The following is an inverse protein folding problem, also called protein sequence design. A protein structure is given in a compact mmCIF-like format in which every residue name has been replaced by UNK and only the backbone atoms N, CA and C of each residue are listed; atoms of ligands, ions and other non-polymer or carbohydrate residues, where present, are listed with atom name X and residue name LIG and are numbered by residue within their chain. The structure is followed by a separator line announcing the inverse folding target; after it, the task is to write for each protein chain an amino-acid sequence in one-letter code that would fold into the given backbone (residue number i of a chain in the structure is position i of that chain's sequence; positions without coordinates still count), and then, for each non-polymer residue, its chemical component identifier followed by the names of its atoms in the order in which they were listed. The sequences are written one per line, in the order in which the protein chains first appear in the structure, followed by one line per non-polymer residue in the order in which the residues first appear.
data_IF_396629295710
#
_entry.id   IF_396629295710
#
_cell.length_a   1.000
_cell.length_b   1.000
_cell.length_c   1.000
_cell.angle_alpha   90.00
_cell.angle_beta   90.00
_cell.angle_gamma   90.00
#
_symmetry.space_group_name_H-M   'P 1'
#
loop_
_entity.id
_entity.type
_entity.pdbx_description
1 polymer ?
#
# COMPACT_ATOMS: atom_id res chain seq x y z
N UNK A 1 -5.19 10.53 -3.52
CA UNK A 1 -5.96 9.94 -2.11
C UNK A 1 -4.51 10.12 -0.85
N UNK A 2 -5.49 10.73 -0.09
CA UNK A 2 -4.38 10.22 1.16
C UNK A 2 -4.85 9.21 2.14
N UNK A 3 -3.46 8.41 2.56
CA UNK A 3 -3.66 6.94 3.21
C UNK A 3 -5.12 6.99 4.27
N UNK A 4 -5.57 8.51 4.98
CA UNK A 4 -6.18 8.52 5.82
C UNK A 4 -7.58 7.96 5.46
N UNK A 5 -8.07 8.50 4.11
CA UNK A 5 -9.58 8.10 3.21
C UNK A 5 -9.43 6.65 2.83
N UNK A 6 -8.09 6.01 2.65
CA UNK A 6 -8.45 4.94 2.09
C UNK A 6 -8.46 4.12 3.35
N UNK A 7 -7.93 4.18 4.42
CA UNK A 7 -8.00 3.26 5.71
C UNK A 7 -9.21 3.81 6.09
N UNK A 8 -10.03 4.99 6.10
CA UNK A 8 -11.97 5.42 6.68
C UNK A 8 -12.90 4.44 5.08
N UNK A 9 -12.29 4.74 4.28
CA UNK A 9 -12.94 3.90 3.43
C UNK A 9 -12.89 2.12 3.41
N UNK A 10 -12.40 1.56 3.29
CA UNK A 10 -12.01 0.15 4.22
C UNK A 10 -12.38 -0.23 5.66
N UNK A 11 -12.70 0.91 6.58
CA UNK A 11 -13.31 0.32 7.91
C UNK A 11 -11.69 -0.39 8.80
N UNK A 12 -10.66 0.23 8.39
CA UNK A 12 -9.13 -0.17 8.43
C UNK A 12 -9.31 0.12 10.23
N UNK A 13 -9.16 -0.39 10.95
CA UNK A 13 -8.51 0.01 12.42
C UNK A 13 -6.47 -0.33 12.48
N UNK A 14 -6.16 0.59 12.39
CA UNK A 14 -4.42 0.50 12.29
C UNK A 14 -3.88 1.74 12.50
N UNK A 15 -3.04 1.73 13.56
CA UNK A 15 -1.89 2.65 14.20
C UNK A 15 -0.74 3.03 13.06
N UNK A 16 -0.63 3.99 12.64
CA UNK A 16 0.39 4.24 11.75
C UNK A 16 0.75 5.76 12.48
N UNK A 17 2.11 5.65 11.63
CA UNK A 17 2.89 7.48 11.74
C UNK A 17 1.98 8.49 10.55
N UNK A 18 1.65 9.72 11.37
CA UNK A 18 1.10 10.77 11.12
C UNK A 18 1.43 11.18 9.69
N UNK A 19 2.37 11.22 9.61
CA UNK A 19 3.37 11.56 8.45
C UNK A 19 2.39 10.58 7.08
N UNK A 20 2.36 9.41 6.81
CA UNK A 20 2.11 8.24 6.02
C UNK A 20 0.76 8.26 6.35
N UNK A 21 -0.56 8.89 7.22
CA UNK A 21 -1.77 8.73 7.02
C UNK A 21 -2.40 10.45 6.34
N UNK A 22 -1.39 10.72 5.99
CA UNK A 22 -1.52 12.01 5.27
C UNK A 22 -0.46 12.11 4.05
N UNK A 23 0.04 10.89 3.86
CA UNK A 23 0.63 10.89 2.46
C UNK A 23 -0.07 10.28 1.27
N UNK A 24 0.23 11.10 0.37
CA UNK A 24 -0.64 10.46 -0.97
C UNK A 24 -0.55 9.27 -1.82
N UNK A 25 -1.52 8.70 -2.25
CA UNK A 25 -0.87 7.41 -2.52
C UNK A 25 -2.69 7.40 -4.07
N UNK A 26 -2.16 6.42 -5.14
CA UNK A 26 -2.96 6.24 -5.96
C UNK A 26 -4.65 6.22 -5.67
N UNK A 27 -5.45 6.83 -6.57
CA UNK A 27 -6.64 6.72 -5.97
C UNK A 27 -7.24 5.17 -6.47
N UNK A 28 -6.73 4.26 -7.20
CA UNK A 28 -6.61 2.80 -7.73
C UNK A 28 -7.22 2.21 -6.19
N UNK A 29 -6.55 2.45 -5.21
CA UNK A 29 -6.75 1.44 -4.09
C UNK A 29 -7.96 1.77 -4.00
N UNK A 30 -8.84 2.20 -4.10
CA UNK A 30 -10.61 2.66 -3.76
C UNK A 30 -11.57 1.75 -4.38
N UNK A 31 -10.81 0.88 -5.51
CA UNK A 31 -11.62 0.37 -6.32
C UNK A 31 -11.26 -1.64 -6.06
N UNK A 32 -10.15 -1.29 -5.32
CA UNK A 32 -9.41 -2.77 -4.55
C UNK A 32 -10.26 -3.49 -3.48
N UNK A 33 -10.18 -4.95 -3.37
CA UNK A 33 -10.23 -5.82 -2.68
C UNK A 33 -9.68 -5.61 -1.23
N UNK A 34 -10.02 -5.40 -0.18
CA UNK A 34 -9.17 -5.91 0.63
C UNK A 34 -9.26 -7.18 1.66
N UNK A 35 -8.14 -7.87 1.71
CA UNK A 35 -8.07 -9.14 2.73
C UNK A 35 -7.17 -8.66 4.13
N UNK A 36 -7.55 -9.49 5.17
CA UNK A 36 -6.52 -9.65 6.04
C UNK A 36 -5.89 -11.11 6.43
N UNK A 37 -4.49 -10.95 6.48
CA UNK A 37 -4.05 -11.95 6.82
C UNK A 37 -2.67 -11.58 7.75
N UNK A 38 -2.91 -12.47 8.87
CA UNK A 38 -1.70 -12.73 10.29
C UNK A 38 -1.25 -10.74 10.18
N UNK A 39 -3.22 -10.30 11.01
CA UNK A 39 -3.09 -9.13 11.11
C UNK A 39 -2.43 -8.01 9.98
N UNK A 40 -1.76 -8.40 8.59
CA UNK A 40 -1.82 -7.70 7.86
C UNK A 40 -3.02 -7.70 6.86
N UNK A 41 -3.03 -5.96 6.68
CA UNK A 41 -3.96 -5.59 5.86
C UNK A 41 -3.77 -5.40 4.45
N UNK A 42 -4.27 -6.08 3.39
CA UNK A 42 -3.70 -6.05 2.22
C UNK A 42 -4.78 -5.83 1.52
N UNK A 43 -4.81 -4.82 0.32
CA UNK A 43 -5.81 -3.89 -0.85
C UNK A 43 -4.98 -4.21 -1.75
N UNK A 44 -6.17 -5.04 -2.96
CA UNK A 44 -5.62 -5.78 -4.24
C UNK A 44 -6.33 -5.31 -5.23
N UNK A 45 -5.89 -4.60 -6.66
CA UNK A 45 -6.54 -4.11 -7.32
C UNK A 45 -6.02 -4.70 -8.31
N UNK A 46 -6.66 -5.32 -9.71
CA UNK A 46 -5.97 -5.02 -10.74
C UNK A 46 -7.04 -4.14 -11.73
N UNK A 47 -6.19 -3.76 -12.32
CA UNK A 47 -6.60 -2.67 -13.57
C UNK A 47 -6.48 -3.29 -15.08
N UNK A 48 -7.54 -2.56 -16.11
CA UNK A 48 -7.45 -3.07 -17.49
C UNK A 48 -6.03 -3.17 -18.29
N UNK A 49 -5.22 -3.00 -17.80
CA UNK A 49 -3.70 -3.05 -18.40
C UNK A 49 -3.23 -4.48 -17.93
N UNK A 50 -3.84 -5.17 -16.62
CA UNK A 50 -3.06 -6.34 -16.43
C UNK A 50 -1.83 -6.14 -15.21
N UNK A 51 -2.34 -4.80 -14.85
CA UNK A 51 -1.32 -4.60 -14.10
C UNK A 51 -1.81 -4.64 -12.21
N UNK A 52 -1.25 -5.71 -11.81
CA UNK A 52 -1.86 -6.02 -10.39
C UNK A 52 -1.13 -5.10 -9.28
N UNK A 53 -1.78 -3.86 -8.88
CA UNK A 53 -1.52 -3.14 -7.52
C UNK A 53 -1.94 -3.65 -6.16
N UNK A 54 -0.87 -3.55 -5.16
CA UNK A 54 -0.96 -4.19 -4.14
C UNK A 54 -0.63 -3.43 -3.18
N UNK A 55 -1.18 -2.90 -1.68
CA UNK A 55 -0.91 -2.24 -0.66
C UNK A 55 -0.97 -3.40 0.35
N UNK A 56 0.30 -3.51 1.24
CA UNK A 56 0.24 -3.50 2.38
C UNK A 56 0.09 -3.19 3.51
N UNK A 57 -0.59 -2.84 4.69
CA UNK A 57 -0.62 -2.33 5.47
C UNK A 57 -0.34 -2.72 6.98
N UNK A 58 0.77 -2.72 8.23
CA UNK A 58 0.72 -3.33 8.71
C UNK A 58 1.43 -2.20 10.40
N UNK A 59 1.61 -2.57 11.05
CA UNK A 59 1.76 -1.05 12.25
C UNK A 59 3.05 -1.45 12.66
N UNK A 60 3.22 -2.93 13.03
CA UNK A 60 4.61 -3.52 13.96
C UNK A 60 5.27 -3.37 12.67
N UNK A 61 5.63 -3.38 11.68
CA UNK A 61 7.01 -4.17 10.48
C UNK A 61 7.61 -2.67 10.78
N UNK A 62 8.96 -2.52 10.07
CA UNK A 62 9.66 -1.83 10.05
C UNK A 62 9.25 -1.10 8.61
N UNK A 63 8.66 -1.23 7.92
CA UNK A 63 8.25 -0.54 6.81
C UNK A 63 6.86 -1.22 7.34
N UNK A 64 5.73 -0.19 7.60
CA UNK A 64 4.08 0.21 8.21
C UNK A 64 3.49 -0.07 6.80
N UNK A 65 3.45 1.06 5.69
CA UNK A 65 3.02 0.83 4.27
C UNK A 65 4.10 -0.18 3.42
N UNK A 66 3.86 -0.57 2.81
CA UNK A 66 4.52 -1.17 1.62
C UNK A 66 3.45 -1.29 -0.01
N UNK A 67 4.31 -0.18 -0.64
CA UNK A 67 3.18 -0.49 -2.55
C UNK A 67 3.68 -1.49 -2.97
N UNK A 68 3.17 -2.56 -4.02
CA UNK A 68 3.74 -3.36 -5.19
C UNK A 68 2.53 -3.18 -6.32
N UNK A 69 3.39 -3.24 -7.36
CA UNK A 69 2.73 -3.48 -8.71
C UNK A 69 3.42 -4.46 -9.34
N UNK A 70 2.91 -5.42 -9.46
CA UNK A 70 3.26 -6.39 -10.81
C UNK A 70 2.67 -6.19 -11.98
N UNK A 71 3.41 -5.91 -12.99
CA UNK A 71 3.20 -5.34 -14.53
C UNK A 71 3.00 -7.00 -15.20
N UNK A 72 2.66 -6.81 -16.67
CA UNK A 72 2.13 -7.80 -17.41
C UNK A 72 3.16 -8.43 -17.72
N UNK A 73 4.59 -8.16 -17.60
CA UNK A 73 6.15 -8.68 -17.80
C UNK A 73 6.61 -9.46 -16.37
N UNK A 74 5.71 -9.80 -15.76
CA UNK A 74 6.16 -10.10 -14.43
C UNK A 74 6.89 -9.60 -13.16
N UNK A 75 7.42 -7.87 -13.99
CA UNK A 75 8.25 -7.48 -12.99
C UNK A 75 7.47 -6.32 -12.46
N UNK A 76 8.30 -6.25 -10.91
CA UNK A 76 7.74 -5.67 -10.08
C UNK A 76 8.32 -4.28 -9.59
N UNK A 77 7.84 -3.29 -9.48
CA UNK A 77 7.86 -2.25 -8.83
C UNK A 77 6.97 -1.44 -7.63
N UNK A 78 7.72 -0.91 -7.05
CA UNK A 78 7.11 -0.41 -5.76
C UNK A 78 7.91 0.79 -4.72
N UNK A 79 7.40 0.57 -3.46
CA UNK A 79 7.81 1.16 -2.84
C UNK A 79 7.59 1.38 -1.28
N UNK A 80 8.17 1.16 -0.31
CA UNK A 80 8.30 0.78 1.14
C UNK A 80 8.67 2.12 1.82
N UNK A 81 7.63 2.14 2.87
CA UNK A 81 7.67 3.15 3.81
C UNK A 81 7.58 2.96 5.25
N UNK A 82 9.01 3.92 5.93
CA UNK A 82 9.62 3.23 6.63
C UNK A 82 8.30 3.73 8.23
N UNK A 83 9.09 3.69 9.35
CA UNK A 83 8.42 4.00 10.74
C UNK A 83 8.14 5.34 10.84
N UNK A 84 9.25 6.33 10.30
CA UNK A 84 9.95 7.51 10.50
C UNK A 84 9.76 8.40 9.36
N UNK A 85 9.99 9.57 9.15
CA UNK A 85 9.38 10.38 8.01
C UNK A 85 10.83 10.36 7.26
N UNK A 86 10.69 9.37 6.37
CA UNK A 86 12.03 9.52 5.19
C UNK A 86 11.38 9.08 3.44
N UNK A 87 12.14 9.66 2.52
CA UNK A 87 12.25 9.36 1.00
C UNK A 87 11.65 7.99 0.97
N UNK A 88 10.29 7.50 0.57
CA UNK A 88 10.21 6.05 0.31
C UNK A 88 11.29 5.12 -0.39
N UNK A 89 11.27 4.34 0.04
CA UNK A 89 12.63 2.92 -0.25
C UNK A 89 11.80 2.78 -1.78
N UNK A 90 12.54 2.92 -2.97
CA UNK A 90 11.83 2.09 -4.03
C UNK A 90 12.14 0.76 -4.11
N UNK A 91 11.43 -0.03 -4.10
CA UNK A 91 11.00 -1.77 -4.79
C UNK A 91 11.23 -1.83 -6.08
N UNK A 92 12.88 -2.01 -6.89
CA UNK A 92 13.00 -2.55 -8.15
C UNK A 92 13.79 -3.91 -8.06
N UNK A 93 12.63 -4.58 -8.57
CA UNK A 93 13.01 -6.47 -8.56
C UNK A 93 12.75 -6.10 -10.27
N UNK A 94 14.01 -6.26 -10.60
CA UNK A 94 13.95 -6.51 -12.38
C UNK A 94 14.43 -7.92 -12.67
#
# INVERSE_FOLDING_TARGET
MILSELIKHFGIDIDLPEYLLKHPFNDVFLEGNMTVEDNVYKIAVRTRQDVTHQMFLNSGGEFPVTVMSELPNGKLNGMKFPQEEHVGIPINKL
#
